data_IF_420007563617
#
_entry.id   IF_420007563617
#
_cell.length_a   1.000
_cell.length_b   1.000
_cell.length_c   1.000
_cell.angle_alpha   90.00
_cell.angle_beta   90.00
_cell.angle_gamma   90.00
#
_symmetry.space_group_name_H-M   'P 1'
#
loop_
_entity.id
_entity.type
_entity.pdbx_description
1 polymer ?
#
# COMPACT_ATOMS: atom_id res chain seq x y z
N UNK A 1 -33.04 -30.75 -8.61
CA UNK A 1 -32.84 -29.79 -9.40
C UNK A 1 -31.17 -28.74 -8.57
N UNK A 2 -30.26 -28.95 -9.90
CA UNK A 2 -29.08 -28.93 -9.21
C UNK A 2 -28.10 -27.48 -9.22
N UNK A 3 -28.21 -26.63 -8.07
CA UNK A 3 -27.49 -25.99 -8.26
C UNK A 3 -26.35 -25.31 -8.97
N UNK A 4 -25.89 -24.59 -9.90
CA UNK A 4 -24.91 -24.28 -11.04
C UNK A 4 -23.97 -23.59 -10.19
N UNK A 5 -22.86 -24.33 -9.69
CA UNK A 5 -21.84 -23.76 -8.95
C UNK A 5 -20.99 -22.58 -10.01
N UNK A 6 -21.30 -22.46 -11.46
CA UNK A 6 -20.55 -21.62 -12.19
C UNK A 6 -21.36 -20.18 -12.39
N UNK A 7 -22.91 -20.53 -11.61
CA UNK A 7 -23.45 -18.93 -11.46
C UNK A 7 -22.74 -18.14 -10.38
N UNK A 8 -22.54 -18.86 -9.49
CA UNK A 8 -21.49 -18.31 -8.43
C UNK A 8 -20.13 -17.69 -8.60
N UNK A 9 -19.47 -18.11 -9.29
CA UNK A 9 -18.26 -17.72 -9.96
C UNK A 9 -18.42 -16.51 -10.81
N UNK A 10 -19.69 -15.91 -11.41
CA UNK A 10 -19.92 -15.05 -12.08
C UNK A 10 -20.01 -13.57 -11.60
N UNK A 11 -20.75 -14.04 -9.89
CA UNK A 11 -20.66 -12.61 -8.98
C UNK A 11 -19.21 -12.79 -8.42
N UNK A 12 -18.39 -13.81 -7.89
CA UNK A 12 -16.97 -13.46 -7.91
C UNK A 12 -16.35 -12.78 -8.92
N UNK A 13 -17.13 -12.90 -10.01
CA UNK A 13 -15.85 -11.99 -11.26
C UNK A 13 -16.26 -10.37 -11.12
N UNK A 14 -17.33 -10.24 -10.75
CA UNK A 14 -17.82 -8.89 -10.21
C UNK A 14 -17.31 -8.25 -9.15
N UNK A 15 -17.39 -9.22 -8.09
CA UNK A 15 -16.57 -8.93 -6.93
C UNK A 15 -14.88 -8.22 -7.04
N UNK A 16 -14.40 -9.01 -7.43
CA UNK A 16 -13.24 -8.74 -8.17
C UNK A 16 -12.62 -7.70 -8.39
N UNK A 17 -13.90 -7.39 -9.61
CA UNK A 17 -13.94 -6.20 -10.72
C UNK A 17 -13.87 -4.73 -9.35
N UNK A 18 -14.85 -4.93 -8.28
CA UNK A 18 -15.34 -3.87 -7.39
C UNK A 18 -13.85 -4.10 -6.68
N UNK A 19 -12.69 -4.67 -6.18
CA UNK A 19 -11.94 -4.26 -5.47
C UNK A 19 -11.15 -3.63 -6.35
N UNK A 20 -11.15 -4.68 -7.59
CA UNK A 20 -9.88 -3.05 -8.47
C UNK A 20 -10.07 -1.94 -8.33
N UNK A 21 -11.54 -1.34 -8.33
CA UNK A 21 -12.20 0.06 -8.68
C UNK A 21 -10.96 0.72 -6.99
N UNK A 22 -11.89 0.09 -5.90
CA UNK A 22 -11.34 0.21 -4.25
C UNK A 22 -10.13 0.48 -4.74
N UNK A 23 -9.31 -0.45 -5.33
CA UNK A 23 -7.51 -0.07 -4.65
C UNK A 23 -7.22 1.12 -5.83
N UNK A 24 -7.85 0.88 -7.00
CA UNK A 24 -7.53 1.77 -7.69
C UNK A 24 -7.77 3.51 -7.48
N UNK A 25 -8.87 3.49 -6.83
CA UNK A 25 -9.96 4.80 -5.96
C UNK A 25 -8.50 5.14 -4.96
N UNK A 26 -8.22 4.41 -4.15
CA UNK A 26 -7.20 4.31 -3.06
C UNK A 26 -6.50 5.07 -3.23
N UNK A 27 -5.76 4.21 -4.13
CA UNK A 27 -4.33 4.61 -4.98
C UNK A 27 -3.95 6.24 -5.61
N UNK A 28 -5.19 6.09 -6.19
CA UNK A 28 -5.52 7.44 -6.37
C UNK A 28 -5.38 8.91 -6.14
N UNK A 29 -6.43 8.48 -4.98
CA UNK A 29 -6.37 9.79 -3.83
C UNK A 29 -4.60 9.57 -2.81
N UNK A 30 -4.04 8.95 -2.50
CA UNK A 30 -2.93 8.53 -2.14
C UNK A 30 -1.91 9.69 -2.72
N UNK A 31 -1.74 9.06 -4.16
CA UNK A 31 -1.38 9.61 -5.15
C UNK A 31 -1.25 11.23 -5.37
N UNK A 32 -2.50 11.54 -5.32
CA UNK A 32 -2.93 13.23 -5.01
C UNK A 32 -2.37 13.70 -4.17
N UNK A 33 -2.94 13.17 -2.65
CA UNK A 33 -2.41 13.94 -1.26
C UNK A 33 -0.91 13.49 -1.24
N UNK A 34 0.12 12.50 -1.77
CA UNK A 34 1.31 12.97 -1.77
C UNK A 34 2.03 14.10 -2.54
N UNK A 35 1.90 13.92 -4.00
CA UNK A 35 1.87 14.53 -4.83
C UNK A 35 1.50 16.25 -5.33
N UNK A 36 0.35 16.24 -4.97
CA UNK A 36 -0.27 17.39 -5.36
C UNK A 36 -0.23 18.16 -3.92
N UNK A 37 -0.85 17.71 -3.01
CA UNK A 37 -0.64 18.26 -1.59
C UNK A 37 0.83 18.77 -1.11
N UNK A 38 0.81 17.66 -1.02
CA UNK A 38 2.42 17.78 0.09
C UNK A 38 3.67 18.39 -0.62
N UNK A 39 3.88 17.56 -1.99
CA UNK A 39 5.45 17.65 -2.38
C UNK A 39 5.30 18.88 -3.53
N UNK A 40 4.13 19.44 -4.08
CA UNK A 40 3.32 20.30 -4.95
C UNK A 40 3.63 21.88 -4.98
N UNK A 41 3.74 22.24 -3.37
CA UNK A 41 4.06 23.21 -2.83
C UNK A 41 5.36 23.51 -2.77
N UNK A 42 6.34 22.39 -2.15
CA UNK A 42 7.65 22.45 -2.57
C UNK A 42 8.70 22.80 -3.99
N UNK A 43 7.64 22.14 -5.21
CA UNK A 43 8.16 22.22 -6.22
C UNK A 43 8.18 23.96 -6.95
N UNK A 44 6.64 24.63 -6.47
CA UNK A 44 5.89 25.99 -7.00
C UNK A 44 6.93 26.77 -6.58
N UNK A 45 7.58 26.61 -4.94
CA UNK A 45 8.05 27.93 -3.84
C UNK A 45 9.64 27.76 -4.64
N UNK A 46 10.11 26.75 -4.93
CA UNK A 46 11.59 26.16 -5.79
C UNK A 46 12.79 26.61 -4.46
N UNK A 47 14.02 26.44 -4.62
CA UNK A 47 15.23 26.27 -3.60
C UNK A 47 15.18 24.79 -3.78
N UNK A 48 16.22 24.26 -2.44
CA UNK A 48 16.68 23.29 -1.86
C UNK A 48 15.45 22.25 -1.78
N UNK A 49 14.25 22.72 -1.25
CA UNK A 49 12.94 22.14 -0.81
C UNK A 49 12.46 21.51 -2.60
N UNK A 50 12.87 21.84 -3.46
CA UNK A 50 11.87 21.47 -4.87
C UNK A 50 13.24 20.55 -5.21
N UNK A 51 14.63 20.25 -4.68
CA UNK A 51 15.31 19.18 -4.92
C UNK A 51 14.88 17.95 -4.71
N UNK A 52 14.87 18.19 -3.08
CA UNK A 52 14.26 16.72 -2.00
C UNK A 52 12.79 16.77 -2.36
N UNK A 53 12.26 17.49 -2.57
CA UNK A 53 10.37 16.88 -3.40
C UNK A 53 10.68 16.38 -4.95
N UNK A 54 11.90 16.72 -6.07
CA UNK A 54 11.83 16.04 -7.06
C UNK A 54 12.63 14.32 -6.73
N UNK A 55 13.56 14.35 -6.24
CA UNK A 55 13.74 13.16 -5.33
C UNK A 55 13.34 12.39 -4.85
N UNK A 56 12.24 12.94 -4.16
CA UNK A 56 11.02 11.88 -3.23
C UNK A 56 9.95 12.04 -4.45
N UNK A 57 9.68 12.85 -5.20
CA UNK A 57 8.80 12.25 -6.43
C UNK A 57 9.59 11.34 -7.21
N UNK A 58 10.53 11.51 -7.98
CA UNK A 58 11.05 10.26 -8.10
C UNK A 58 11.08 8.78 -7.98
N UNK A 59 11.43 9.14 -6.46
CA UNK A 59 11.46 7.45 -5.84
C UNK A 59 9.89 7.45 -6.25
N UNK A 60 8.79 8.07 -5.27
CA UNK A 60 7.37 7.40 -5.35
C UNK A 60 7.05 7.10 -6.63
N UNK A 61 6.90 7.30 -7.77
CA UNK A 61 6.41 7.38 -8.92
C UNK A 61 7.26 5.78 -9.36
N UNK A 62 8.80 5.62 -9.06
CA UNK A 62 8.97 4.55 -9.93
C UNK A 62 8.46 2.94 -8.91
N UNK A 63 8.45 3.26 -7.68
CA UNK A 63 7.66 2.67 -6.74
C UNK A 63 6.04 2.33 -6.98
N UNK A 64 5.43 3.52 -7.56
CA UNK A 64 3.91 3.50 -7.89
C UNK A 64 3.76 2.76 -9.24
N UNK A 65 4.73 2.93 -10.40
CA UNK A 65 4.34 2.52 -11.53
C UNK A 65 4.91 1.00 -11.51
N UNK A 66 5.89 0.70 -10.30
CA UNK A 66 6.25 -1.01 -9.79
C UNK A 66 5.03 -1.65 -9.39
N UNK A 67 4.41 -1.00 -8.35
CA UNK A 67 3.14 -1.30 -8.09
C UNK A 67 2.14 -1.96 -8.93
N UNK A 68 1.65 -0.75 -9.74
CA UNK A 68 0.47 -0.74 -11.24
C UNK A 68 1.31 -2.38 -12.19
N UNK A 69 2.47 -2.18 -12.72
CA UNK A 69 2.80 -3.07 -13.40
C UNK A 69 3.00 -4.40 -12.97
N UNK A 70 3.16 -4.67 -11.85
CA UNK A 70 3.19 -6.12 -10.95
C UNK A 70 1.27 -6.21 -10.98
N UNK A 71 0.26 -5.73 -10.34
CA UNK A 71 -1.04 -5.90 -10.56
C UNK A 71 -1.65 -5.91 -11.99
N UNK A 72 -1.19 -5.15 -12.98
CA UNK A 72 -1.43 -5.39 -14.13
C UNK A 72 -1.00 -7.03 -14.63
N UNK A 73 0.64 -7.67 -14.29
CA UNK A 73 1.18 -8.88 -14.59
C UNK A 73 0.30 -9.61 -14.10
N UNK A 74 -0.26 -9.66 -12.71
CA UNK A 74 -0.79 -10.66 -12.37
C UNK A 74 -2.35 -11.00 -12.79
N UNK A 75 -3.05 -9.81 -13.02
CA UNK A 75 -4.35 -9.93 -13.49
C UNK A 75 -4.16 -10.51 -15.02
N UNK A 76 -3.44 -10.41 -16.14
CA UNK A 76 -3.06 -10.84 -17.28
C UNK A 76 -2.82 -12.23 -17.04
N UNK A 77 -1.74 -12.72 -16.04
CA UNK A 77 -1.86 -14.13 -15.91
C UNK A 77 -2.28 -14.89 -15.62
N UNK A 78 -3.61 -14.22 -14.59
CA UNK A 78 -4.63 -15.17 -13.97
C UNK A 78 -5.24 -16.18 -14.66
N UNK A 79 -5.43 -15.94 -16.05
CA UNK A 79 -6.85 -17.43 -16.59
C UNK A 79 -5.32 -18.25 -17.14
N UNK A 80 -4.31 -17.76 -17.49
CA UNK A 80 -3.05 -19.07 -17.67
C UNK A 80 -2.58 -19.82 -16.35
N UNK A 81 -2.46 -19.18 -15.10
CA UNK A 81 -2.71 -20.08 -13.97
C UNK A 81 -3.78 -20.87 -13.57
N UNK A 82 -4.84 -20.42 -14.24
CA UNK A 82 -6.53 -20.84 -13.69
C UNK A 82 -6.13 -22.22 -14.84
N UNK A 83 -5.76 -22.00 -15.84
CA UNK A 83 -5.78 -23.01 -17.29
C UNK A 83 -4.71 -23.94 -16.79
N UNK A 84 -3.74 -23.65 -16.12
CA UNK A 84 -2.83 -24.44 -15.17
C UNK A 84 -3.46 -26.04 -14.26
N UNK A 85 -4.44 -25.46 -13.91
CA UNK A 85 -4.98 -26.48 -12.73
C UNK A 85 -6.30 -26.81 -13.15
N UNK A 86 -6.42 -26.69 -14.54
CA UNK A 86 -7.78 -27.44 -15.42
C UNK A 86 -7.19 -28.67 -16.33
N UNK A 87 -8.02 -29.53 -16.27
CA UNK A 87 -7.86 -30.91 -17.26
C UNK A 87 -7.59 -30.73 -18.87
N UNK A 88 -7.27 -29.62 -19.11
CA UNK A 88 -7.21 -28.62 -20.44
C UNK A 88 -5.81 -29.19 -21.05
N UNK A 89 -5.77 -29.04 -22.61
CA UNK A 89 -4.94 -29.13 -23.16
C UNK A 89 -3.76 -27.93 -23.24
N UNK A 90 -2.40 -27.94 -22.23
CA UNK A 90 -1.57 -26.87 -22.01
C UNK A 90 -0.90 -26.52 -23.13
N UNK A 91 -1.23 -25.48 -23.90
CA UNK A 91 -0.36 -25.17 -24.87
C UNK A 91 1.20 -24.38 -24.68
N UNK A 92 1.71 -25.11 -24.65
CA UNK A 92 3.28 -24.16 -24.53
C UNK A 92 4.47 -25.09 -23.99
N UNK A 93 5.55 -24.66 -24.28
CA UNK A 93 6.80 -25.36 -23.51
C UNK A 93 6.93 -25.62 -22.07
N UNK A 94 7.20 -26.64 -21.46
CA UNK A 94 7.03 -26.70 -19.82
C UNK A 94 7.85 -25.37 -19.27
N UNK A 95 8.85 -24.94 -19.92
CA UNK A 95 9.74 -23.71 -19.64
C UNK A 95 9.21 -22.54 -19.24
N UNK A 96 8.14 -22.14 -20.47
CA UNK A 96 7.67 -21.49 -20.47
C UNK A 96 6.38 -21.18 -19.11
N UNK A 97 5.64 -22.72 -19.01
CA UNK A 97 5.13 -22.75 -18.02
C UNK A 97 5.23 -22.57 -16.72
N UNK A 98 5.92 -22.92 -16.20
CA UNK A 98 7.04 -22.86 -15.42
C UNK A 98 7.55 -21.17 -14.39
N UNK A 99 7.96 -20.13 -16.04
CA UNK A 99 8.33 -18.94 -15.94
C UNK A 99 6.84 -17.63 -15.29
N UNK A 100 5.41 -18.69 -16.26
CA UNK A 100 4.68 -18.12 -16.23
C UNK A 100 4.07 -18.02 -14.72
N UNK A 101 4.42 -19.61 -14.29
CA UNK A 101 3.63 -19.80 -12.61
C UNK A 101 4.32 -19.23 -11.56
N UNK A 102 6.08 -18.94 -12.16
CA UNK A 102 6.34 -17.90 -11.22
C UNK A 102 6.46 -16.64 -11.31
N UNK A 103 5.87 -16.04 -12.23
CA UNK A 103 6.05 -14.61 -12.36
C UNK A 103 4.50 -14.19 -11.73
N UNK A 104 3.59 -15.12 -11.70
CA UNK A 104 2.72 -14.96 -11.15
C UNK A 104 2.13 -14.91 -10.00
N UNK A 105 2.88 -15.92 -8.92
CA UNK A 105 2.85 -16.17 -7.84
C UNK A 105 3.75 -14.68 -6.99
N UNK A 106 5.08 -14.41 -7.61
CA UNK A 106 5.99 -13.37 -7.62
C UNK A 106 5.42 -11.87 -7.34
N UNK A 107 4.97 -11.69 -8.75
CA UNK A 107 3.99 -10.51 -9.18
C UNK A 107 2.83 -10.26 -8.12
N UNK A 108 2.27 -11.29 -7.84
CA UNK A 108 0.95 -11.40 -6.96
C UNK A 108 1.17 -11.14 -5.25
N UNK A 109 2.34 -11.92 -5.06
CA UNK A 109 2.74 -11.69 -2.95
C UNK A 109 3.75 -10.62 -3.22
N UNK A 110 4.05 -9.53 -4.41
CA UNK A 110 4.59 -8.45 -3.94
C UNK A 110 3.80 -7.43 -4.10
N UNK A 111 3.12 -7.74 -5.00
CA UNK A 111 1.58 -6.65 -5.15
C UNK A 111 0.83 -6.66 -3.97
N UNK A 112 0.13 -7.57 -3.07
CA UNK A 112 -0.33 -7.58 -1.62
C UNK A 112 0.55 -7.32 -0.77
N UNK A 113 1.62 -7.45 -0.92
CA UNK A 113 2.81 -6.99 0.41
C UNK A 113 3.07 -5.38 0.33
N UNK A 114 3.30 -4.59 -1.47
CA UNK A 114 3.40 -3.87 -1.16
C UNK A 114 2.08 -2.52 -0.55
N UNK A 115 0.65 -3.43 -0.96
CA UNK A 115 -0.67 -2.94 -1.11
C UNK A 115 -0.51 -2.79 0.74
N UNK A 116 -0.55 -3.80 1.57
CA UNK A 116 -0.20 -4.04 2.90
C UNK A 116 0.37 -2.92 3.82
N UNK A 117 1.79 -2.92 2.99
CA UNK A 117 1.96 -1.60 3.69
C UNK A 117 1.88 -0.56 3.48
N UNK A 118 1.61 -0.38 2.09
CA UNK A 118 0.97 1.21 1.91
C UNK A 118 -0.23 1.19 2.66
N UNK A 119 -1.35 0.27 2.88
CA UNK A 119 -2.91 0.45 3.76
C UNK A 119 -2.32 1.08 5.24
N UNK A 120 -1.12 0.18 5.76
CA UNK A 120 -0.58 0.18 7.31
C UNK A 120 0.04 1.63 6.97
N UNK A 121 0.62 2.14 6.17
CA UNK A 121 1.28 3.56 5.75
C UNK A 121 -0.04 4.90 5.98
N UNK A 122 -0.79 4.69 5.14
CA UNK A 122 -2.21 5.11 5.27
C UNK A 122 -2.80 5.58 6.01
N UNK A 123 -3.20 4.10 6.91
CA UNK A 123 -4.00 4.34 8.47
C UNK A 123 -3.34 5.14 9.68
N UNK A 124 -1.76 4.79 9.30
CA UNK A 124 -0.90 5.98 10.62
C UNK A 124 -0.93 7.43 10.11
N UNK A 125 -1.06 7.65 9.22
CA UNK A 125 -1.47 9.12 7.89
C UNK A 125 -2.23 9.52 8.90
N UNK A 126 -3.63 8.99 8.64
CA UNK A 126 -5.07 9.16 8.62
C UNK A 126 -5.90 9.51 10.15
N UNK A 127 -5.07 8.63 11.28
CA UNK A 127 -4.78 8.79 12.49
C UNK A 127 -3.68 10.21 13.12
N UNK A 128 -2.78 10.46 12.17
CA UNK A 128 -1.61 11.12 12.51
C UNK A 128 -1.18 10.96 13.54
N UNK A 129 -0.80 9.03 13.50
CA UNK A 129 0.39 8.36 14.48
C UNK A 129 1.54 8.08 13.48
N UNK A 130 2.40 8.21 14.43
CA UNK A 130 3.74 7.47 13.66
C UNK A 130 4.11 5.92 14.34
N UNK A 131 4.59 5.47 13.46
CA UNK A 131 4.62 3.42 13.91
C UNK A 131 5.03 3.15 15.09
N UNK A 132 6.08 4.27 15.87
CA UNK A 132 6.69 3.75 17.29
C UNK A 132 5.00 4.08 18.01
N UNK A 133 4.53 5.18 18.06
CA UNK A 133 3.35 5.53 18.55
C UNK A 133 2.24 4.01 18.48
N UNK A 134 2.08 3.18 17.43
CA UNK A 134 1.14 2.12 17.03
C UNK A 134 2.00 0.95 17.75
N UNK A 135 3.40 0.82 18.10
CA UNK A 135 4.00 -0.44 18.17
C UNK A 135 4.70 -0.19 19.64
N UNK A 136 4.40 1.21 20.03
CA UNK A 136 5.58 1.17 21.59
C UNK A 136 7.49 1.24 21.25
N UNK A 137 7.61 1.69 21.74
CA UNK A 137 9.17 2.18 21.73
C UNK A 137 10.09 0.74 21.77
N UNK A 138 9.35 -0.33 22.90
CA UNK A 138 9.93 -1.43 22.98
C UNK A 138 9.74 -2.53 21.75
N UNK A 139 10.82 -3.26 21.38
CA UNK A 139 10.83 -4.10 20.24
C UNK A 139 10.16 -5.33 20.48
N UNK A 140 10.05 -5.18 21.82
CA UNK A 140 9.72 -7.04 22.46
C UNK A 140 8.58 -7.08 22.40
N UNK A 141 7.96 -6.09 22.48
CA UNK A 141 6.33 -6.22 21.85
C UNK A 141 5.78 -6.29 20.79
N UNK A 142 6.83 -5.72 20.07
CA UNK A 142 6.26 -5.60 18.40
C UNK A 142 4.98 -6.80 17.93
N UNK A 143 5.13 -7.96 19.06
CA UNK A 143 4.80 -9.31 17.93
C UNK A 143 3.91 -9.47 19.18
N UNK A 144 3.78 -8.77 19.73
CA UNK A 144 2.28 -9.07 20.67
C UNK A 144 1.45 -7.81 21.12
N UNK A 145 -0.17 -7.80 20.82
CA UNK A 145 -0.79 -6.50 21.55
C UNK A 145 -0.19 -5.76 22.69
N UNK A 146 0.95 -5.89 23.08
CA UNK A 146 1.06 -5.19 24.37
C UNK A 146 2.06 -3.96 24.32
N UNK A 147 2.13 -3.13 25.29
CA UNK A 147 2.17 -1.75 25.34
C UNK A 147 3.31 -2.48 26.60
N UNK A 148 4.59 -1.77 26.93
CA UNK A 148 5.57 -1.30 28.16
C UNK A 148 5.21 -0.55 28.76
N UNK A 149 4.64 -0.61 30.44
CA UNK A 149 4.31 0.10 31.46
C UNK A 149 5.11 1.65 31.02
N UNK A 150 6.25 1.94 30.54
CA UNK A 150 7.50 2.87 30.01
C UNK A 150 6.58 4.05 28.88
N UNK A 151 6.06 2.94 27.38
CA UNK A 151 5.13 3.05 26.46
C UNK A 151 3.99 3.94 27.04
N UNK A 152 3.34 3.14 27.47
CA UNK A 152 1.93 3.45 28.41
C UNK A 152 2.23 5.44 29.39
N UNK A 153 3.93 5.34 29.77
CA UNK A 153 3.68 6.37 30.29
C UNK A 153 4.45 7.88 29.51
N UNK A 154 4.90 6.99 28.40
CA UNK A 154 5.59 8.88 27.44
C UNK A 154 4.50 8.95 26.24
N UNK A 155 3.62 7.86 25.52
CA UNK A 155 2.67 7.80 24.68
C UNK A 155 1.66 8.90 24.72
N UNK A 156 1.98 9.95 24.20
CA UNK A 156 0.43 11.08 24.00
C UNK A 156 -0.50 10.78 23.63
N UNK A 157 -0.66 9.85 22.62
CA UNK A 157 -1.74 9.26 21.89
C UNK A 157 -2.99 8.87 22.63
N UNK A 158 -2.22 8.09 23.95
CA UNK A 158 -3.36 7.25 24.85
C UNK A 158 -3.66 8.58 26.12
N UNK A 159 -3.42 9.75 25.93
CA UNK A 159 -3.44 10.92 26.95
C UNK A 159 -4.32 11.51 26.16
N UNK A 160 -4.68 11.89 25.19
CA UNK A 160 -5.62 12.74 24.27
C UNK A 160 -4.77 13.61 23.14
N UNK A 161 -5.50 13.75 21.94
CA UNK A 161 -5.17 14.32 20.67
C UNK A 161 -4.33 15.70 20.78
N UNK A 162 -3.11 15.68 22.04
CA UNK A 162 -2.18 16.78 21.83
C UNK A 162 -1.36 16.76 21.35
N UNK A 163 -0.52 16.90 20.25
CA UNK A 163 0.48 16.40 19.85
C UNK A 163 1.92 17.85 20.55
N UNK A 164 2.55 17.84 21.11
CA UNK A 164 3.24 19.09 21.61
C UNK A 164 3.24 19.64 19.69
N UNK A 165 3.15 21.04 18.94
CA UNK A 165 3.54 21.68 18.79
C UNK A 165 4.38 22.62 19.25
N UNK A 166 5.66 23.06 18.58
CA UNK A 166 6.88 23.84 19.23
C UNK A 166 6.50 25.03 19.64
N UNK A 167 6.60 25.04 20.99
CA UNK A 167 6.37 26.63 21.44
C UNK A 167 7.12 27.84 20.51
N UNK A 168 6.56 28.51 19.96
CA UNK A 168 7.57 29.69 19.50
C UNK A 168 7.98 29.89 18.21
N UNK A 169 7.41 29.92 17.36
CA UNK A 169 7.09 30.69 15.87
C UNK A 169 6.22 32.06 15.23
N UNK A 170 5.52 31.49 16.48
CA UNK A 170 4.19 33.04 16.45
C UNK A 170 4.47 33.88 17.82
N UNK A 171 5.71 34.29 17.85
CA UNK A 171 6.43 34.97 19.12
C UNK A 171 7.48 35.53 18.75
N UNK A 172 8.19 35.53 17.35
CA UNK A 172 8.90 36.85 16.35
C UNK A 172 8.05 37.04 15.38
N UNK A 173 7.47 38.17 16.09
CA UNK A 173 7.29 39.70 15.63
C UNK A 173 8.44 40.24 15.07
N UNK A 174 9.11 40.47 13.97
CA UNK A 174 9.76 41.90 13.50
C UNK A 174 8.80 41.99 12.29
#
# INVERSE_FOLDING_TARGET
>A
MAWNVFKFCTALRGLGSIMILLVLAVVGVSYYAVVITNYGPGLAAGGLDSLLAVAVLILFHFLFYTFLETSLVGLSLLPDFIAFFSDGEISGTPGTLATSFLAFVLNLAFSLSVLGFLIMHISLVAANTTTIEVFGTDKTYWFIPAYSEEDLRRMPALHGLQYPSKPDLDAQEF
#
